data_IF_863633512341
#
_entry.id   IF_863633512341
#
_cell.length_a   1.000
_cell.length_b   1.000
_cell.length_c   1.000
_cell.angle_alpha   90.00
_cell.angle_beta   90.00
_cell.angle_gamma   90.00
#
_symmetry.space_group_name_H-M   'P 1'
#
loop_
_entity.id
_entity.type
_entity.pdbx_description
1 polymer ?
#
# COMPACT_ATOMS: atom_id res chain seq x y z
N UNK A 1 -9.09 -11.68 32.74
CA UNK A 1 -8.03 -11.04 30.97
C UNK A 1 -6.84 -11.35 30.80
N UNK A 2 -5.98 -12.45 30.24
CA UNK A 2 -5.65 -12.18 29.47
C UNK A 2 -4.58 -11.76 29.03
N UNK A 3 -3.53 -10.99 28.78
CA UNK A 3 -3.25 -10.04 27.36
C UNK A 3 -3.10 -10.46 25.98
N UNK A 4 -3.48 -10.19 25.24
CA UNK A 4 -3.73 -10.95 23.84
C UNK A 4 -2.12 -10.57 23.10
N UNK A 5 -1.05 -11.38 23.19
CA UNK A 5 0.09 -11.47 23.34
C UNK A 5 -0.06 -11.30 21.33
N UNK A 6 0.14 -10.27 21.52
CA UNK A 6 0.53 -9.75 19.90
C UNK A 6 1.83 -9.95 19.19
N UNK A 7 1.76 -11.43 19.11
CA UNK A 7 3.04 -11.19 18.01
C UNK A 7 2.68 -10.41 16.85
N UNK A 8 3.38 -8.95 16.51
CA UNK A 8 3.51 -8.14 15.45
C UNK A 8 3.47 -9.24 14.14
N UNK A 9 2.28 -8.97 13.64
CA UNK A 9 1.91 -9.65 12.16
C UNK A 9 1.58 -8.69 11.05
N UNK A 10 2.72 -8.67 10.61
CA UNK A 10 3.04 -7.54 9.02
C UNK A 10 1.96 -8.49 7.66
N UNK A 11 1.67 -9.64 7.70
CA UNK A 11 0.84 -10.02 6.38
C UNK A 11 0.04 -9.67 6.12
N UNK A 12 -0.79 -8.62 6.75
CA UNK A 12 -1.68 -7.39 5.76
C UNK A 12 -0.94 -6.75 5.07
N UNK A 13 0.07 -5.89 5.39
CA UNK A 13 1.18 -5.14 4.50
C UNK A 13 1.42 -6.12 3.10
N UNK A 14 1.44 -7.34 2.98
CA UNK A 14 1.39 -8.18 1.57
C UNK A 14 0.50 -7.73 0.54
N UNK A 15 -1.27 -6.85 0.99
CA UNK A 15 -1.86 -7.04 0.13
C UNK A 15 -1.80 -5.39 0.17
N UNK A 16 -0.78 -4.37 0.57
CA UNK A 16 -1.01 -2.63 0.90
C UNK A 16 -0.97 -1.97 -0.69
N UNK A 17 -0.79 -2.77 -1.65
CA UNK A 17 -1.12 -2.20 -3.15
C UNK A 17 -2.17 -2.06 -3.61
N UNK A 18 -3.09 -3.05 -2.83
CA UNK A 18 -4.67 -2.87 -3.28
C UNK A 18 -5.47 -1.53 -1.95
N UNK A 19 -4.85 -1.67 -0.91
CA UNK A 19 -5.61 -0.81 -0.09
C UNK A 19 -5.17 0.76 0.09
N UNK A 20 -3.85 0.89 -0.51
CA UNK A 20 -3.24 2.69 -0.97
C UNK A 20 -4.28 3.05 -1.99
N UNK A 21 -5.21 2.35 -2.52
CA UNK A 21 -5.84 2.77 -3.85
C UNK A 21 -7.11 3.63 -3.10
N UNK A 22 -7.43 3.23 -2.29
CA UNK A 22 -8.85 3.67 -1.31
C UNK A 22 -8.30 4.99 -1.30
N UNK A 23 -7.25 5.65 -1.73
CA UNK A 23 -7.00 7.17 -0.66
C UNK A 23 -7.20 7.99 -2.13
N UNK A 24 -6.85 7.41 -3.40
CA UNK A 24 -7.63 8.16 -4.25
C UNK A 24 -9.16 8.05 -4.52
N UNK A 25 -9.99 6.68 -3.92
CA UNK A 25 -10.99 6.69 -3.63
C UNK A 25 -11.75 7.64 -3.17
N UNK A 26 -11.21 7.62 -1.82
CA UNK A 26 -11.49 8.46 -0.71
C UNK A 26 -11.72 10.25 -1.11
N UNK A 27 -10.52 10.67 -1.75
CA UNK A 27 -10.19 11.98 -2.04
C UNK A 27 -11.70 12.13 -3.04
N UNK A 28 -11.76 11.51 -3.64
CA UNK A 28 -12.93 11.54 -5.11
C UNK A 28 -14.59 11.62 -4.64
N UNK A 29 -14.68 10.70 -3.27
CA UNK A 29 -16.31 10.65 -3.02
C UNK A 29 -17.03 11.02 -1.15
N UNK A 30 -15.48 11.21 -0.85
CA UNK A 30 -15.54 11.79 0.34
C UNK A 30 -16.78 12.78 0.92
N UNK A 31 -16.82 13.61 -0.16
CA UNK A 31 -17.75 15.14 -0.08
C UNK A 31 -19.17 14.70 0.01
N UNK A 32 -19.58 13.70 -0.63
CA UNK A 32 -20.51 13.81 -0.98
C UNK A 32 -21.42 13.72 0.26
N UNK A 33 -22.76 14.11 0.58
CA UNK A 33 -23.33 14.67 1.58
C UNK A 33 -23.78 13.69 2.24
N UNK A 34 -23.78 12.22 2.03
CA UNK A 34 -23.97 10.57 2.53
C UNK A 34 -22.81 10.62 3.83
N UNK A 35 -21.56 10.94 3.43
CA UNK A 35 -20.66 10.85 4.30
C UNK A 35 -20.15 11.88 5.48
N UNK A 36 -20.27 13.18 4.96
CA UNK A 36 -20.56 14.27 5.52
C UNK A 36 -21.29 14.49 6.58
N UNK A 37 -22.68 13.58 6.06
CA UNK A 37 -23.76 13.63 7.61
C UNK A 37 -23.20 12.90 9.00
N UNK A 38 -23.87 13.81 10.32
CA UNK A 38 -23.33 12.92 11.45
C UNK A 38 -21.81 13.09 11.42
N UNK A 39 -20.95 14.05 10.33
CA UNK A 39 -20.14 14.25 11.01
C UNK A 39 -19.47 15.75 11.59
N UNK A 40 -20.47 16.09 12.14
CA UNK A 40 -20.45 17.10 13.32
C UNK A 40 -20.66 17.03 14.51
N UNK A 41 -19.17 16.91 15.21
CA UNK A 41 -18.60 17.38 16.94
C UNK A 41 -19.39 18.56 17.22
N UNK A 42 -20.01 17.71 18.56
CA UNK A 42 -20.39 19.28 19.61
C UNK A 42 -18.90 19.90 19.94
N UNK A 43 -18.93 20.73 20.61
CA UNK A 43 -18.12 21.81 20.98
C UNK A 43 -17.17 21.23 21.93
N UNK A 44 -17.38 20.45 22.57
CA UNK A 44 -16.70 19.61 23.88
C UNK A 44 -15.35 18.62 23.55
N UNK A 45 -16.21 17.82 22.13
CA UNK A 45 -15.56 16.94 21.46
C UNK A 45 -14.52 17.77 19.99
N UNK A 46 -13.68 17.12 20.08
CA UNK A 46 -12.50 17.54 18.99
C UNK A 46 -12.27 18.56 18.65
N UNK A 47 -12.47 19.40 19.83
CA UNK A 47 -12.76 21.18 19.48
C UNK A 47 -11.61 21.73 18.88
N UNK A 48 -10.10 21.52 19.19
CA UNK A 48 -8.78 21.71 18.34
C UNK A 48 -8.69 21.56 16.93
N UNK A 49 -8.98 20.47 16.82
CA UNK A 49 -8.42 21.03 15.11
C UNK A 49 -10.08 20.14 14.94
N UNK A 50 -11.18 21.00 14.92
CA UNK A 50 -12.58 20.79 14.74
C UNK A 50 -12.92 19.80 13.03
N UNK A 51 -12.65 20.96 12.11
CA UNK A 51 -12.54 20.67 10.93
C UNK A 51 -12.10 19.70 10.53
N UNK A 52 -10.77 19.33 10.68
CA UNK A 52 -9.59 17.96 10.64
C UNK A 52 -10.78 16.90 11.04
N UNK A 53 -10.87 16.85 12.27
CA UNK A 53 -11.91 15.46 12.44
C UNK A 53 -13.03 15.63 11.99
N UNK A 54 -13.95 16.24 11.47
CA UNK A 54 -15.36 16.31 11.14
C UNK A 54 -14.90 15.57 9.43
N UNK A 55 -13.72 16.30 8.38
CA UNK A 55 -13.23 15.79 7.41
C UNK A 55 -12.67 14.11 7.42
N UNK A 56 -11.95 14.56 8.90
CA UNK A 56 -11.70 12.34 8.70
C UNK A 56 -12.47 11.62 8.99
N UNK A 57 -14.00 11.68 9.58
CA UNK A 57 -15.16 11.30 9.95
C UNK A 57 -15.39 10.96 8.91
N UNK A 58 -15.83 11.91 7.66
CA UNK A 58 -16.49 11.79 6.21
C UNK A 58 -15.21 11.25 5.47
N UNK A 59 -14.03 11.08 5.31
CA UNK A 59 -13.24 9.97 4.79
C UNK A 59 -13.31 8.63 5.32
N UNK A 60 -13.53 8.18 6.44
CA UNK A 60 -13.62 7.27 7.36
C UNK A 60 -15.25 6.73 7.38
N UNK A 61 -16.24 6.86 6.91
CA UNK A 61 -17.53 6.29 6.34
C UNK A 61 -17.52 6.23 4.93
N UNK A 62 -16.58 6.72 4.26
CA UNK A 62 -16.38 6.55 2.99
C UNK A 62 -15.53 5.67 2.93
N UNK A 63 -14.51 5.12 3.45
CA UNK A 63 -13.51 4.61 3.49
C UNK A 63 -13.62 2.69 3.86
N UNK A 64 -15.30 3.13 4.88
CA UNK A 64 -16.10 2.02 5.27
C UNK A 64 -16.94 1.31 4.35
N UNK A 65 -17.57 2.29 3.41
CA UNK A 65 -18.35 1.80 2.41
C UNK A 65 -17.68 0.80 1.36
N UNK A 66 -16.31 1.82 0.86
CA UNK A 66 -15.60 1.10 0.07
C UNK A 66 -15.13 -0.29 0.18
N UNK A 67 -15.09 -0.64 1.63
CA UNK A 67 -14.27 -1.77 2.13
C UNK A 67 -15.41 -3.00 2.17
N UNK A 68 -16.07 -2.45 3.24
CA UNK A 68 -17.38 -3.27 3.43
C UNK A 68 -18.97 -3.21 3.05
N UNK A 69 -18.81 -2.41 1.89
CA UNK A 69 -20.06 -2.69 1.34
C UNK A 69 -20.39 -3.65 0.05
N UNK A 70 -20.98 -4.61 0.35
CA UNK A 70 -21.32 -5.92 -0.28
C UNK A 70 -22.11 -5.81 -1.38
N UNK A 71 -22.37 -4.85 -1.55
CA UNK A 71 -23.12 -4.65 -2.83
C UNK A 71 -21.79 -4.24 -4.37
N UNK A 72 -20.74 -3.89 -3.48
CA UNK A 72 -19.35 -3.81 -4.33
C UNK A 72 -19.02 -4.85 -4.17
N UNK A 73 -19.04 -5.74 -5.57
CA UNK A 73 -18.04 -6.74 -6.53
C UNK A 73 -16.73 -6.81 -5.82
N UNK A 74 -15.73 -5.54 -4.98
CA UNK A 74 -14.67 -5.62 -4.66
C UNK A 74 -14.67 -5.55 -3.27
N UNK A 75 -15.64 -5.58 -2.25
CA UNK A 75 -15.83 -6.28 -1.07
C UNK A 75 -15.07 -7.57 -1.12
N UNK A 76 -14.97 -8.47 -1.81
CA UNK A 76 -14.44 -9.83 -1.75
C UNK A 76 -12.78 -9.82 -1.63
N UNK A 77 -12.68 -8.54 -2.30
CA UNK A 77 -10.80 -8.57 -3.23
C UNK A 77 -10.21 -8.10 -1.68
N UNK A 78 -10.60 -7.65 -1.00
CA UNK A 78 -9.80 -7.02 0.71
C UNK A 78 -9.83 -8.27 1.83
N UNK A 79 -8.20 -8.79 1.68
CA UNK A 79 -8.29 -9.94 3.12
C UNK A 79 -8.42 -8.84 4.25
N UNK A 80 -8.81 -8.98 5.20
CA UNK A 80 -8.95 -8.75 6.98
C UNK A 80 -9.11 -7.20 6.64
N UNK A 81 -10.11 -6.85 5.85
CA UNK A 81 -10.47 -4.85 5.55
C UNK A 81 -10.49 -4.13 7.31
N UNK A 82 -10.80 -5.18 8.68
CA UNK A 82 -10.79 -4.30 9.60
C UNK A 82 -9.26 -3.99 10.15
N UNK A 83 -8.42 -4.79 10.01
CA UNK A 83 -6.96 -4.64 10.01
C UNK A 83 -6.33 -3.07 9.64
N UNK A 84 -6.58 -3.20 8.36
CA UNK A 84 -6.33 -1.97 7.27
C UNK A 84 -7.20 -0.69 8.02
N UNK A 85 -8.52 -0.93 8.11
CA UNK A 85 -9.39 0.66 8.10
C UNK A 85 -8.85 1.10 9.72
N UNK A 86 -8.69 -0.04 10.83
CA UNK A 86 -7.54 0.40 12.14
C UNK A 86 -6.81 1.17 11.83
N UNK A 87 -5.73 0.71 11.20
CA UNK A 87 -4.10 1.27 10.62
C UNK A 87 -4.42 2.38 10.13
N UNK A 88 -5.73 2.92 8.83
CA UNK A 88 -5.99 3.89 8.55
C UNK A 88 -6.45 5.21 9.54
N UNK A 89 -7.10 4.54 10.31
CA UNK A 89 -7.50 5.78 11.28
C UNK A 89 -6.60 5.68 12.17
N UNK A 90 -5.66 5.22 12.95
CA UNK A 90 -4.60 5.43 13.83
C UNK A 90 -3.69 6.13 13.15
N UNK A 91 -3.45 5.65 11.51
CA UNK A 91 -2.53 6.82 10.96
C UNK A 91 -2.84 8.46 11.13
N UNK A 92 -4.40 8.27 10.37
CA UNK A 92 -4.60 9.85 10.12
C UNK A 92 -5.07 10.73 11.72
N UNK A 93 -5.43 9.80 12.69
CA UNK A 93 -5.62 10.79 14.09
C UNK A 93 -3.76 11.03 14.36
N UNK A 94 -3.14 10.13 14.05
CA UNK A 94 -1.55 10.53 14.53
C UNK A 94 -1.27 12.02 14.17
N UNK A 95 -1.79 12.00 12.77
CA UNK A 95 -1.59 13.23 11.64
C UNK A 95 -2.26 14.46 12.43
N UNK A 96 -3.01 14.37 12.98
CA UNK A 96 -4.10 15.50 13.50
C UNK A 96 -3.77 15.54 15.12
N UNK A 97 -3.43 14.28 15.82
CA UNK A 97 -3.22 14.80 17.40
C UNK A 97 -2.27 13.52 17.11
N UNK A 98 -0.51 13.91 17.52
CA UNK A 98 0.29 12.82 17.56
C UNK A 98 0.35 12.45 18.62
N UNK A 99 0.23 13.08 20.05
CA UNK A 99 0.33 12.45 21.34
C UNK A 99 -1.05 12.03 22.02
N UNK A 100 -2.27 11.98 21.12
CA UNK A 100 -3.47 11.67 21.50
C UNK A 100 -3.54 9.89 21.59
N UNK A 101 -4.49 9.09 22.06
CA UNK A 101 -4.76 7.74 21.97
C UNK A 101 -6.20 7.85 21.94
N UNK A 102 -6.63 8.62 20.86
CA UNK A 102 -8.20 9.24 20.98
C UNK A 102 -9.28 8.03 19.75
N UNK A 103 -8.47 7.34 19.13
CA UNK A 103 -8.69 6.29 18.29
C UNK A 103 -10.13 5.59 18.75
N UNK A 104 -10.28 4.98 20.19
CA UNK A 104 -11.71 4.57 20.61
C UNK A 104 -13.02 5.48 20.89
N UNK A 105 -12.15 6.87 21.08
CA UNK A 105 -13.24 7.45 21.52
C UNK A 105 -14.10 8.37 20.12
N UNK A 106 -13.15 8.14 18.80
CA UNK A 106 -13.05 8.74 17.90
C UNK A 106 -14.51 7.56 17.01
N UNK A 107 -14.11 6.74 16.97
CA UNK A 107 -14.74 5.68 16.51
C UNK A 107 -16.60 5.55 17.05
N UNK A 108 -16.29 6.05 18.74
CA UNK A 108 -17.91 5.68 19.01
C UNK A 108 -18.74 6.94 18.60
N UNK A 109 -17.79 8.14 18.96
CA UNK A 109 -18.22 9.22 18.55
C UNK A 109 -18.95 9.16 16.80
N UNK A 110 -18.64 8.47 16.61
CA UNK A 110 -18.95 8.08 14.69
C UNK A 110 -20.15 6.86 15.08
N UNK A 111 -20.41 6.41 16.09
CA UNK A 111 -21.94 5.50 16.27
C UNK A 111 -23.30 6.70 16.54
N UNK A 112 -23.00 8.24 16.48
CA UNK A 112 -23.72 9.35 16.76
C UNK A 112 -24.97 9.15 15.25
N UNK A 113 -24.18 8.76 14.07
CA UNK A 113 -24.93 8.29 12.71
C UNK A 113 -25.50 6.79 13.21
N UNK A 114 -26.88 6.72 13.07
CA UNK A 114 -27.14 5.76 13.37
C UNK A 114 -27.63 4.74 11.71
N UNK A 115 -26.63 5.19 11.06
CA UNK A 115 -26.61 4.51 9.88
C UNK A 115 -25.03 3.88 9.40
N UNK A 116 -24.34 4.19 10.73
CA UNK A 116 -22.68 3.94 10.06
C UNK A 116 -22.28 2.54 11.04
N UNK A 117 -22.10 1.35 10.48
CA UNK A 117 -21.66 0.29 10.73
C UNK A 117 -23.10 -0.30 11.36
N UNK A 118 -23.96 -0.51 10.97
CA UNK A 118 -24.83 -1.02 11.27
C UNK A 118 -24.76 -2.64 11.97
N UNK A 119 -24.40 -3.28 11.23
CA UNK A 119 -23.98 -4.45 10.83
C UNK A 119 -22.89 -5.29 12.25
N UNK A 120 -22.11 -4.00 12.26
CA UNK A 120 -21.01 -3.75 13.68
C UNK A 120 -20.01 -4.56 13.38
N UNK A 121 -19.35 -3.99 11.70
CA UNK A 121 -18.58 -5.55 11.47
C UNK A 121 -17.17 -4.89 11.89
N UNK A 122 -17.02 -3.60 12.58
CA UNK A 122 -16.24 -3.19 13.23
C UNK A 122 -16.20 -3.03 14.66
N UNK A 123 -16.93 -3.73 15.04
CA UNK A 123 -17.16 -3.82 17.04
C UNK A 123 -16.02 -4.65 17.38
N UNK A 124 -15.39 -3.85 18.43
CA UNK A 124 -14.41 -4.77 19.09
C UNK A 124 -12.69 -4.50 18.21
N UNK A 125 -12.82 -4.02 16.76
CA UNK A 125 -11.75 -4.24 15.67
C UNK A 125 -11.19 -2.96 15.68
N UNK A 126 -12.16 -1.51 15.93
CA UNK A 126 -11.30 -0.44 15.97
C UNK A 126 -10.70 -0.27 17.39
N UNK A 127 -8.83 0.18 17.28
CA UNK A 127 -8.21 0.35 18.78
C UNK A 127 -6.98 0.89 18.36
N UNK A 128 -6.21 1.86 19.63
CA UNK A 128 -5.30 2.53 19.19
C UNK A 128 -3.83 1.37 19.05
N UNK A 129 -3.05 1.33 17.88
CA UNK A 129 -2.03 0.31 17.59
C UNK A 129 -0.85 1.02 18.38
N UNK A 130 -0.09 0.12 18.97
CA UNK A 130 1.32 0.47 19.67
C UNK A 130 2.31 1.10 18.42
N UNK A 131 2.96 2.68 19.17
CA UNK A 131 3.31 3.53 18.30
C UNK A 131 4.43 2.86 17.36
N UNK A 132 5.54 1.65 17.55
CA UNK A 132 6.18 1.12 17.01
C UNK A 132 6.18 -0.06 15.67
N UNK A 133 4.40 -0.65 16.18
CA UNK A 133 4.09 -1.35 14.57
C UNK A 133 3.48 -0.73 14.24
N UNK A 134 2.62 0.53 14.38
CA UNK A 134 2.34 1.91 13.46
C UNK A 134 3.24 2.02 12.64
N UNK A 135 4.50 2.89 12.98
CA UNK A 135 5.54 3.47 12.75
C UNK A 135 6.09 2.12 11.45
N UNK A 136 6.33 1.06 11.95
CA UNK A 136 6.59 0.04 10.58
C UNK A 136 5.38 -0.45 9.48
N UNK A 137 3.82 -0.08 9.78
CA UNK A 137 3.07 0.04 8.97
C UNK A 137 2.74 0.98 8.00
N UNK A 138 3.64 1.85 8.39
CA UNK A 138 3.60 3.38 7.81
C UNK A 138 4.42 3.28 6.18
N UNK A 139 5.59 2.65 7.07
CA UNK A 139 6.74 2.07 5.91
C UNK A 139 6.38 1.57 4.33
N UNK A 140 5.25 0.33 4.58
CA UNK A 140 4.74 -0.40 3.90
C UNK A 140 3.35 0.69 3.22
N UNK A 141 2.64 1.12 3.75
CA UNK A 141 2.26 2.05 3.06
C UNK A 141 2.50 3.14 2.40
N UNK A 142 3.96 3.86 2.66
CA UNK A 142 4.47 4.84 1.93
C UNK A 142 5.02 4.09 0.81
N UNK A 143 5.76 2.51 1.05
CA UNK A 143 6.06 2.00 -0.16
C UNK A 143 5.71 1.29 -0.77
N UNK A 144 4.08 1.39 -1.06
CA UNK A 144 3.21 0.70 -1.82
C UNK A 144 2.70 2.06 -2.43
N UNK A 145 2.66 3.47 -2.20
CA UNK A 145 2.06 4.31 -2.47
C UNK A 145 3.03 4.91 -3.66
N UNK A 146 4.53 4.62 -3.41
CA UNK A 146 5.49 4.79 -4.94
C UNK A 146 5.38 3.54 -5.62
N UNK A 147 5.05 2.46 -5.40
CA UNK A 147 5.30 1.13 -6.03
C UNK A 147 4.03 1.25 -6.75
N UNK A 148 2.52 1.87 -6.59
CA UNK A 148 1.74 2.32 -7.25
C UNK A 148 1.66 3.25 -8.13
N UNK A 149 2.02 4.30 -7.81
CA UNK A 149 2.89 5.38 -8.41
C UNK A 149 3.23 5.04 -10.25
N UNK A 150 4.52 4.33 -9.93
CA UNK A 150 5.52 3.77 -10.91
C UNK A 150 4.67 2.76 -11.86
N UNK A 151 3.57 1.77 -10.77
CA UNK A 151 2.49 1.15 -11.88
C UNK A 151 1.52 2.02 -12.42
N UNK A 152 1.33 2.99 -12.12
CA UNK A 152 0.28 3.82 -12.93
C UNK A 152 1.04 4.35 -14.50
N UNK A 153 2.46 5.16 -13.93
CA UNK A 153 3.34 5.38 -14.87
C UNK A 153 3.22 4.95 -15.98
N UNK A 154 3.84 3.27 -15.65
CA UNK A 154 4.11 2.32 -16.48
C UNK A 154 2.88 2.10 -17.83
N UNK A 155 1.60 1.84 -17.06
CA UNK A 155 0.47 1.73 -17.56
C UNK A 155 -0.26 2.79 -18.67
N UNK A 156 -0.30 3.80 -18.25
CA UNK A 156 -0.56 5.14 -19.08
C UNK A 156 0.36 5.78 -19.93
N UNK A 157 0.13 5.58 -21.23
CA UNK A 157 1.08 5.94 -22.32
C UNK A 157 1.18 7.26 -22.55
N UNK A 158 0.21 8.34 -21.81
CA UNK A 158 0.42 9.57 -21.70
C UNK A 158 1.21 10.33 -20.66
N UNK A 159 1.99 9.49 -19.89
CA UNK A 159 2.33 9.86 -18.51
C UNK A 159 4.06 10.15 -18.85
N UNK A 160 4.76 10.64 -18.19
CA UNK A 160 6.25 11.05 -18.46
C UNK A 160 7.06 10.24 -17.45
N UNK A 161 7.71 9.31 -18.33
CA UNK A 161 7.96 8.22 -17.74
C UNK A 161 9.28 8.09 -17.04
N UNK A 162 9.84 9.80 -17.33
CA UNK A 162 11.26 9.92 -16.60
C UNK A 162 10.91 10.24 -14.88
N UNK A 163 9.67 9.88 -14.57
CA UNK A 163 9.12 10.43 -13.61
C UNK A 163 9.31 8.86 -12.40
N UNK A 164 9.22 7.77 -13.35
CA UNK A 164 9.58 6.21 -12.93
C UNK A 164 10.94 6.40 -12.15
N UNK A 165 11.82 7.17 -12.93
CA UNK A 165 13.43 6.87 -11.92
C UNK A 165 13.28 7.77 -10.94
N UNK A 166 12.76 8.74 -10.81
CA UNK A 166 12.25 9.25 -9.66
C UNK A 166 11.90 8.71 -8.45
N UNK A 167 10.88 7.94 -8.98
CA UNK A 167 10.22 7.21 -7.22
C UNK A 167 10.51 5.70 -7.64
N UNK A 168 11.28 5.70 -8.22
CA UNK A 168 11.94 4.69 -8.41
C UNK A 168 13.20 4.66 -6.87
N UNK A 169 13.96 5.75 -7.05
CA UNK A 169 15.26 6.13 -6.13
C UNK A 169 14.30 6.04 -5.03
N UNK A 170 13.72 6.86 -4.59
CA UNK A 170 12.74 7.31 -3.42
C UNK A 170 11.69 5.83 -2.78
N UNK A 171 11.58 4.70 -3.67
CA UNK A 171 11.48 3.72 -3.25
C UNK A 171 12.51 2.75 -2.66
N UNK A 172 13.89 2.65 -3.01
CA UNK A 172 14.78 2.05 -2.22
C UNK A 172 15.21 3.04 -1.02
N UNK A 173 15.39 4.45 -1.43
CA UNK A 173 15.47 4.69 -0.27
C UNK A 173 15.16 4.56 0.79
N UNK A 174 13.81 4.49 0.62
CA UNK A 174 12.80 3.84 1.84
C UNK A 174 12.93 2.64 2.08
N UNK A 175 12.88 1.67 0.93
CA UNK A 175 13.37 0.41 1.10
C UNK A 175 14.26 -0.25 1.95
N UNK A 176 15.69 0.62 1.94
CA UNK A 176 16.44 0.62 2.31
C UNK A 176 16.79 0.93 4.24
N UNK A 177 15.83 1.91 4.15
CA UNK A 177 15.37 2.64 5.74
C UNK A 177 14.75 1.12 6.29
N UNK A 178 13.72 0.73 5.88
CA UNK A 178 13.08 -0.30 6.05
C UNK A 178 14.26 -1.26 6.44
N UNK A 179 15.23 -1.94 5.66
CA UNK A 179 16.00 -3.15 5.74
C UNK A 179 16.67 -3.10 7.35
N UNK A 180 16.75 -1.86 8.10
CA UNK A 180 17.55 -1.56 9.13
C UNK A 180 16.81 -2.29 10.59
N UNK A 181 15.54 -2.57 10.17
CA UNK A 181 14.61 -3.36 10.81
C UNK A 181 14.56 -4.34 10.97
N UNK A 182 15.17 -5.11 10.29
CA UNK A 182 15.36 -6.47 10.04
C UNK A 182 16.51 -7.33 11.07
N UNK A 183 15.84 -8.24 12.23
CA UNK A 183 17.05 -8.60 12.86
C UNK A 183 18.11 -9.32 12.28
N UNK A 184 19.43 -9.70 11.83
CA UNK A 184 20.29 -10.09 12.19
C UNK A 184 20.07 -11.84 11.71
N UNK A 185 20.26 -12.76 11.50
CA UNK A 185 20.38 -14.25 11.67
C UNK A 185 18.92 -14.79 12.35
N UNK A 186 17.94 -14.07 12.51
CA UNK A 186 16.28 -14.50 12.16
C UNK A 186 15.56 -13.78 10.97
N UNK A 187 14.04 -14.57 10.98
CA UNK A 187 13.41 -13.78 9.91
C UNK A 187 12.55 -13.43 10.74
N UNK A 188 11.61 -12.31 10.93
CA UNK A 188 10.54 -11.69 11.04
C UNK A 188 9.90 -11.21 10.37
N UNK A 189 8.37 -11.25 10.60
CA UNK A 189 7.17 -10.95 9.99
C UNK A 189 7.34 -9.35 9.39
N UNK A 190 8.19 -9.07 9.51
CA UNK A 190 8.27 -7.68 9.03
C UNK A 190 8.73 -7.57 7.92
N UNK A 191 10.48 -8.26 8.20
CA UNK A 191 11.05 -8.73 6.75
C UNK A 191 10.42 -9.63 5.85
N UNK A 192 9.57 -10.84 6.17
CA UNK A 192 8.79 -11.31 5.24
C UNK A 192 8.19 -11.10 4.71
N UNK A 193 7.50 -9.48 5.29
CA UNK A 193 6.36 -8.41 3.92
C UNK A 193 7.30 -7.75 3.58
N UNK A 194 8.67 -7.48 3.90
CA UNK A 194 9.25 -6.38 2.89
C UNK A 194 10.07 -7.32 2.09
N UNK A 195 10.07 -9.07 1.92
CA UNK A 195 10.60 -9.85 0.74
C UNK A 195 9.38 -9.75 -0.30
N UNK A 196 8.04 -10.02 0.72
CA UNK A 196 7.08 -9.51 -0.27
C UNK A 196 6.99 -8.72 -1.36
N UNK A 197 7.12 -6.96 -0.79
CA UNK A 197 7.25 -6.22 -1.28
C UNK A 197 8.49 -6.30 -2.52
N UNK A 198 9.60 -7.06 -2.31
CA UNK A 198 10.39 -6.68 -2.96
C UNK A 198 10.26 -7.36 -4.21
N UNK A 199 9.19 -9.10 -3.88
CA UNK A 199 8.93 -9.36 -5.08
C UNK A 199 7.90 -9.07 -6.16
N UNK A 200 7.09 -7.91 -5.09
CA UNK A 200 6.36 -7.04 -5.79
C UNK A 200 6.97 -6.50 -7.06
N UNK A 201 8.01 -5.46 -6.60
CA UNK A 201 8.68 -4.48 -6.96
C UNK A 201 9.39 -4.97 -8.10
N UNK A 202 10.36 -6.03 -8.04
CA UNK A 202 10.68 -6.75 -9.06
C UNK A 202 10.02 -7.03 -10.41
N UNK A 203 8.82 -7.44 -10.45
CA UNK A 203 7.88 -7.73 -11.38
C UNK A 203 7.54 -6.11 -12.08
N UNK A 204 7.60 -4.97 -11.58
CA UNK A 204 7.61 -3.79 -12.41
C UNK A 204 8.26 -3.83 -13.25
N UNK A 205 9.58 -4.35 -13.10
CA UNK A 205 10.31 -4.51 -14.72
C UNK A 205 10.02 -5.24 -16.07
N UNK A 206 9.29 -6.62 -15.37
CA UNK A 206 8.37 -7.18 -16.21
C UNK A 206 7.66 -6.62 -17.00
N UNK A 207 6.60 -5.37 -16.65
CA UNK A 207 5.89 -4.57 -17.31
C UNK A 207 6.39 -3.88 -17.87
N UNK A 208 7.23 -3.30 -17.78
CA UNK A 208 8.28 -1.85 -18.14
C UNK A 208 8.48 -2.28 -20.17
N UNK A 209 8.05 -2.14 -21.23
CA UNK A 209 7.97 -2.49 -22.33
C UNK A 209 8.49 -0.92 -23.07
N UNK A 210 8.87 0.02 -22.42
CA UNK A 210 9.42 1.52 -22.81
C UNK A 210 10.36 1.62 -22.31
N UNK A 211 11.35 2.01 -22.98
CA UNK A 211 13.15 1.93 -22.47
C UNK A 211 13.23 3.12 -21.55
N UNK A 212 12.39 4.11 -21.75
CA UNK A 212 12.82 5.50 -20.75
C UNK A 212 12.05 5.31 -19.17
N UNK A 213 11.63 3.87 -18.79
CA UNK A 213 11.54 3.81 -17.73
C UNK A 213 12.01 2.90 -16.80
N UNK A 214 13.16 3.56 -15.94
CA UNK A 214 14.53 2.64 -15.47
C UNK A 214 14.21 2.48 -14.05
N UNK A 215 13.98 1.61 -13.68
CA UNK A 215 13.99 1.30 -11.96
C UNK A 215 15.31 0.51 -11.33
N UNK A 216 15.22 1.06 -10.64
CA UNK A 216 16.38 0.56 -9.30
C UNK A 216 16.21 -0.37 -8.66
N UNK A 217 17.81 -1.25 -8.49
CA UNK A 217 17.97 -2.71 -7.86
C UNK A 217 17.65 -1.76 -6.54
N UNK A 218 16.65 -3.39 -5.82
CA UNK A 218 16.38 -3.09 -4.75
C UNK A 218 17.67 -4.07 -3.82
N UNK A 219 18.11 -3.66 -2.56
CA UNK A 219 19.25 -4.45 -2.27
C UNK A 219 18.52 -6.03 -1.74
N UNK A 220 19.59 -6.79 -1.32
CA UNK A 220 18.73 -8.05 -0.85
C UNK A 220 19.04 -7.90 0.71
N UNK A 221 17.68 -8.89 1.28
CA UNK A 221 17.93 -8.64 2.42
C UNK A 221 19.01 -9.29 3.26
N UNK A 222 19.22 -9.07 4.58
CA UNK A 222 20.62 -9.60 5.32
C UNK A 222 20.01 -11.30 5.70
N UNK A 223 21.06 -11.54 4.92
CA UNK A 223 21.20 -12.90 4.77
C UNK A 223 21.23 -13.42 6.37
N UNK A 224 20.57 -15.02 6.27
CA UNK A 224 20.84 -16.10 7.62
C UNK A 224 21.65 -16.19 6.73
N UNK A 225 23.05 -15.89 7.59
CA UNK A 225 24.39 -16.03 7.42
C UNK A 225 24.15 -17.58 8.03
N UNK A 226 23.71 -18.69 7.63
CA UNK A 226 23.84 -20.18 7.59
C UNK A 226 24.93 -20.33 8.46
N UNK A 227 25.14 -20.50 9.65
CA UNK A 227 26.81 -21.04 10.35
C UNK A 227 27.01 -22.37 9.54
N UNK A 228 27.98 -22.44 8.35
CA UNK A 228 28.37 -23.58 8.27
C UNK A 228 29.55 -23.08 8.89
N UNK A 229 30.08 -24.03 9.92
CA UNK A 229 31.35 -24.21 10.55
C UNK A 229 32.21 -24.55 9.43
N UNK A 230 32.93 -23.44 9.55
CA UNK A 230 34.22 -24.02 8.26
C UNK A 230 35.35 -24.57 9.67
N UNK A 231 35.80 -26.01 8.87
CA UNK A 231 36.44 -26.95 9.46
C UNK A 231 37.95 -26.63 8.99
N UNK A 232 38.52 -25.53 9.73
CA UNK A 232 40.21 -25.50 9.73
C UNK A 232 40.66 -26.56 8.43
N UNK A 233 41.43 -26.15 7.72
CA UNK A 233 42.51 -26.85 7.19
C UNK A 233 43.58 -27.32 8.38
N UNK A 234 43.89 -28.73 8.69
CA UNK A 234 44.99 -28.84 9.08
C UNK A 234 46.21 -30.91 8.08
N UNK A 235 47.24 -29.75 7.59
CA UNK A 235 47.85 -31.04 6.85
C UNK A 235 48.51 -32.23 6.87
N UNK A 236 48.07 -33.47 6.32
CA UNK A 236 49.41 -34.27 6.13
C UNK A 236 49.53 -35.84 7.07
N UNK A 237 49.01 -36.89 6.48
CA UNK A 237 50.33 -37.30 5.71
C UNK A 237 48.98 -38.95 5.45
N UNK A 238 50.06 -39.30 4.14
CA UNK A 238 49.79 -41.57 3.94
C UNK A 238 50.67 -41.99 4.65
N UNK A 239 50.27 -43.17 4.74
CA UNK A 239 50.92 -44.47 3.52
C UNK A 239 50.04 -45.55 3.07
N UNK A 240 49.78 -45.51 2.72
CA UNK A 240 49.39 -46.95 1.50
C UNK A 240 48.56 -48.48 2.03
N UNK A 241 48.26 -48.59 0.93
CA UNK A 241 46.97 -49.72 0.47
C UNK A 241 47.14 -51.26 1.31
N UNK A 242 46.46 -52.06 1.19
CA UNK A 242 45.67 -53.06 1.28
C UNK A 242 44.52 -53.58 0.54
N UNK A 243 44.66 -54.86 -0.19
CA UNK A 243 43.68 -54.93 -1.16
C UNK A 243 43.24 -56.49 -0.38
N UNK A 244 41.78 -56.62 -0.73
CA UNK A 244 41.23 -57.90 -0.61
C UNK A 244 39.81 -58.50 -1.50
N UNK A 245 39.96 -58.68 -2.26
CA UNK A 245 38.69 -59.47 -2.93
C UNK A 245 37.58 -59.25 -2.61
N UNK A 246 36.53 -58.97 -4.09
CA UNK A 246 35.49 -59.59 -4.80
C UNK A 246 34.43 -60.56 -3.85
N UNK A 247 33.42 -60.25 -4.38
CA UNK A 247 32.46 -61.19 -4.89
C UNK A 247 31.30 -60.60 -6.18
N UNK A 248 31.02 -60.89 -7.16
CA UNK A 248 30.44 -60.50 -8.15
C UNK A 248 28.18 -61.24 -7.68
N UNK A 249 27.66 -59.85 -7.42
CA UNK A 249 26.29 -59.81 -7.59
C UNK A 249 25.23 -59.15 -8.72
N UNK A 250 24.49 -59.83 -9.05
CA UNK A 250 23.98 -58.87 -10.72
C UNK A 250 22.80 -57.65 -10.04
N UNK A 251 23.19 -56.46 -11.13
CA UNK A 251 22.64 -55.57 -11.21
C UNK A 251 20.79 -56.01 -10.72
N UNK A 252 19.89 -54.84 -10.46
CA UNK A 252 18.83 -54.55 -10.27
C UNK A 252 18.71 -53.01 -10.27
N UNK A 253 18.23 -52.26 -10.84
CA UNK A 253 17.07 -51.45 -10.98
C UNK A 253 17.03 -49.91 -9.94
N UNK A 254 17.72 -49.34 -10.73
CA UNK A 254 17.75 -47.90 -9.94
C UNK A 254 16.56 -46.74 -9.86
N UNK A 255 15.34 -46.98 -9.02
CA UNK A 255 14.50 -45.95 -8.85
C UNK A 255 14.29 -45.44 -7.35
N UNK A 256 15.47 -44.63 -6.73
CA UNK A 256 14.79 -44.20 -5.46
C UNK A 256 14.76 -42.47 -5.54
N UNK A 257 13.04 -42.32 -6.20
CA UNK A 257 13.10 -41.71 -6.60
C UNK A 257 12.69 -40.81 -5.02
N UNK A 258 13.36 -39.97 -4.29
CA UNK A 258 12.98 -39.31 -2.80
C UNK A 258 11.48 -38.58 -3.27
N UNK A 259 10.97 -39.26 -1.66
CA UNK A 259 9.55 -38.36 -1.75
C UNK A 259 10.08 -37.19 -1.42
N UNK A 260 10.99 -36.03 -0.76
CA UNK A 260 11.77 -34.66 -0.61
C UNK A 260 10.84 -34.02 -1.91
N UNK A 261 11.82 -34.65 -3.25
CA UNK A 261 11.81 -34.06 -4.27
C UNK A 261 10.52 -33.65 -4.97
N UNK A 262 9.52 -34.65 -5.20
CA UNK A 262 8.06 -34.46 -5.40
C UNK A 262 7.47 -33.12 -4.37
N UNK A 263 7.54 -33.25 -3.35
CA UNK A 263 7.17 -32.59 -1.85
C UNK A 263 7.56 -30.70 -2.36
N UNK A 264 8.79 -30.57 -2.85
CA UNK A 264 9.38 -29.29 -3.34
C UNK A 264 9.01 -28.35 -4.81
N UNK A 265 8.54 -29.39 -5.73
CA UNK A 265 7.92 -28.82 -7.00
C UNK A 265 6.71 -28.89 -6.49
N UNK A 266 5.70 -29.08 -5.28
CA UNK A 266 3.81 -28.03 -5.71
C UNK A 266 4.37 -26.81 -4.98
N UNK A 267 5.04 -26.44 -4.50
CA UNK A 267 5.14 -24.84 -3.69
C UNK A 267 5.38 -24.23 -4.91
N UNK A 268 6.35 -24.30 -5.60
CA UNK A 268 7.24 -23.59 -6.90
C UNK A 268 6.03 -23.51 -7.53
N UNK A 269 4.95 -24.43 -7.98
CA UNK A 269 4.16 -24.52 -8.82
C UNK A 269 2.79 -23.75 -8.57
N UNK A 270 2.15 -23.72 -7.24
CA UNK A 270 1.59 -23.31 -6.59
C UNK A 270 1.51 -21.77 -6.68
N UNK A 271 2.79 -21.19 -6.33
CA UNK A 271 3.35 -19.82 -6.94
C UNK A 271 3.00 -19.56 -8.36
N UNK A 272 3.85 -19.98 -9.05
CA UNK A 272 3.54 -19.72 -10.37
C UNK A 272 2.15 -19.41 -11.32
N UNK A 273 1.02 -20.39 -10.73
CA UNK A 273 -0.82 -20.53 -11.34
C UNK A 273 -0.90 -19.56 -10.49
N UNK A 274 -0.51 -19.00 -9.05
CA UNK A 274 -1.16 -17.41 -8.73
C UNK A 274 -0.64 -16.34 -9.28
N UNK A 275 0.49 -16.94 -10.04
CA UNK A 275 1.29 -15.38 -11.07
C UNK A 275 0.35 -15.14 -12.20
N UNK A 276 -0.31 -16.68 -13.00
CA UNK A 276 -1.11 -16.38 -14.12
C UNK A 276 -2.24 -15.80 -13.64
N UNK A 277 -2.61 -16.59 -12.70
CA UNK A 277 -4.26 -16.09 -12.73
C UNK A 277 -4.08 -14.30 -11.83
N UNK A 278 -2.73 -14.13 -11.63
CA UNK A 278 -2.87 -12.49 -11.16
C UNK A 278 -3.08 -11.64 -12.97
N UNK A 279 -2.94 -11.63 -13.99
CA UNK A 279 -2.37 -11.38 -15.14
C UNK A 279 -4.40 -11.62 -15.46
N UNK A 280 -4.99 -12.62 -15.31
CA UNK A 280 -6.09 -12.85 -15.77
C UNK A 280 -7.45 -12.39 -14.43
N UNK A 281 -7.05 -12.29 -13.29
CA UNK A 281 -7.95 -11.59 -12.50
C UNK A 281 -8.50 -10.72 -12.79
N UNK A 282 -9.74 -9.84 -12.71
CA UNK A 282 -10.15 -8.61 -12.73
C UNK A 282 -9.45 -7.81 -11.73
N UNK A 283 -8.70 -8.18 -11.20
CA UNK A 283 -7.76 -7.30 -10.01
C UNK A 283 -6.72 -6.46 -11.26
N UNK A 284 -6.23 -6.70 -12.02
CA UNK A 284 -4.56 -6.37 -13.02
C UNK A 284 -5.61 -4.51 -13.73
N UNK A 285 -7.20 -5.10 -14.46
CA UNK A 285 -7.72 -4.09 -15.16
C UNK A 285 -8.24 -3.00 -13.71
N UNK A 286 -9.16 -3.83 -12.45
CA UNK A 286 -9.66 -2.92 -11.50
C UNK A 286 -8.54 -2.04 -10.85
N UNK A 287 -7.09 -2.47 -10.23
CA UNK A 287 -6.20 -1.81 -9.76
C UNK A 287 -5.85 -0.38 -10.78
N UNK A 288 -5.55 -0.61 -12.13
CA UNK A 288 -5.30 -0.29 -13.37
C UNK A 288 -6.16 1.22 -13.27
N UNK A 289 -7.46 0.83 -12.83
CA UNK A 289 -8.71 1.82 -13.24
C UNK A 289 -8.86 2.64 -12.15
N UNK A 290 -8.19 2.38 -10.91
CA UNK A 290 -8.21 3.09 -9.80
C UNK A 290 -7.21 4.20 -9.73
N UNK A 291 -6.37 3.63 -10.56
CA UNK A 291 -5.01 4.59 -10.36
C UNK A 291 -4.61 5.38 -11.19
N UNK A 292 -5.29 5.11 -12.58
CA UNK A 292 -5.65 6.01 -13.62
C UNK A 292 -6.71 6.86 -13.32
N UNK A 293 -7.26 6.50 -12.50
CA UNK A 293 -8.50 8.23 -11.87
C UNK A 293 -7.61 8.28 -10.92
N UNK A 294 -6.54 8.99 -10.47
CA UNK A 294 -5.80 9.57 -9.76
C UNK A 294 -5.03 10.31 -10.69
N UNK A 295 -4.42 10.34 -11.85
CA UNK A 295 -3.64 10.63 -12.65
C UNK A 295 -4.50 12.08 -13.57
N UNK A 296 -5.67 11.24 -13.84
CA UNK A 296 -6.90 12.69 -14.36
C UNK A 296 -6.99 13.57 -13.35
N UNK A 297 -7.21 12.92 -12.00
CA UNK A 297 -7.81 14.31 -11.14
C UNK A 297 -5.79 15.47 -10.96
N UNK A 298 -5.46 14.55 -11.26
CA UNK A 298 -3.71 15.04 -11.01
C UNK A 298 -3.51 16.52 -11.90
N UNK A 299 -3.78 15.86 -13.37
CA UNK A 299 -3.92 16.95 -14.46
C UNK A 299 -4.41 17.70 -13.87
N UNK A 300 -6.65 17.31 -13.72
CA UNK A 300 -7.30 18.26 -13.74
C UNK A 300 -7.13 19.37 -12.76
N UNK A 301 -6.39 19.24 -11.67
CA UNK A 301 -6.07 20.36 -10.40
C UNK A 301 -4.80 20.91 -10.85
N UNK A 302 -4.02 20.23 -11.67
CA UNK A 302 -2.59 21.14 -12.34
C UNK A 302 -3.14 22.09 -13.34
N UNK A 303 -4.11 21.91 -14.27
CA UNK A 303 -4.82 22.53 -15.09
C UNK A 303 -5.98 23.56 -14.20
N UNK A 304 -6.76 23.56 -13.39
CA UNK A 304 -7.38 24.29 -12.49
C UNK A 304 -6.59 25.26 -12.14
N UNK A 305 -5.44 24.74 -11.59
CA UNK A 305 -4.51 25.97 -10.83
C UNK A 305 -3.46 26.88 -11.76
N UNK A 306 -3.22 26.05 -13.15
CA UNK A 306 -3.01 26.94 -14.29
C UNK A 306 -3.68 27.69 -14.60
N UNK A 307 -4.89 27.70 -14.75
CA UNK A 307 -6.40 28.42 -15.36
C UNK A 307 -6.67 29.19 -14.29
N UNK A 308 -6.20 29.29 -13.13
CA UNK A 308 -6.96 29.91 -11.80
C UNK A 308 -5.51 31.10 -12.07
N UNK A 309 -4.40 30.81 -12.34
CA UNK A 309 -3.05 31.71 -12.18
C UNK A 309 -3.41 32.95 -13.74
N UNK A 310 -3.56 31.71 -14.67
CA UNK A 310 -3.33 32.51 -15.99
C UNK A 310 -4.81 33.52 -15.18
N UNK A 311 -6.25 33.10 -14.97
CA UNK A 311 -7.36 34.31 -14.88
C UNK A 311 -6.53 35.28 -13.37
N UNK A 312 -5.57 34.93 -12.75
CA UNK A 312 -5.37 35.85 -12.18
C UNK A 312 -4.21 37.18 -12.73
N UNK A 313 -3.77 36.66 -13.42
CA UNK A 313 -2.66 37.27 -14.50
C UNK A 313 -3.82 38.04 -15.38
N UNK A 314 -4.36 37.47 -16.37
CA UNK A 314 -5.32 38.30 -16.77
C UNK A 314 -6.19 39.60 -15.98
N UNK A 315 -6.16 39.40 -14.91
CA UNK A 315 -7.05 40.60 -13.99
C UNK A 315 -5.99 41.64 -13.33
N UNK A 316 -4.79 41.17 -13.61
CA UNK A 316 -3.57 41.87 -12.94
C UNK A 316 -3.34 43.55 -14.30
N UNK A 317 -3.87 42.95 -15.46
CA UNK A 317 -3.87 43.42 -16.62
C UNK A 317 -4.95 44.28 -17.26
N UNK A 318 -5.89 44.40 -16.03
CA UNK A 318 -7.20 44.97 -16.84
C UNK A 318 -7.23 46.60 -15.85
N UNK A 319 -6.68 46.78 -15.28
CA UNK A 319 -6.81 48.08 -14.20
C UNK A 319 -5.82 49.41 -15.26
N UNK A 320 -6.15 49.86 -16.06
CA UNK A 320 -6.07 51.19 -16.51
C UNK A 320 -6.73 51.09 -17.78
N UNK A 321 -7.53 52.76 -18.06
CA UNK A 321 -8.50 53.20 -18.64
C UNK A 321 -9.77 52.47 -18.95
N UNK A 322 -10.97 53.43 -18.12
CA UNK A 322 -11.95 53.59 -19.12
C UNK A 322 -12.65 54.58 -18.34
N UNK A 323 -12.52 55.81 -18.35
CA UNK A 323 -13.30 57.20 -17.44
C UNK A 323 -14.15 57.11 -18.96
N UNK A 324 -15.44 57.61 -18.41
CA UNK A 324 -16.95 58.00 -18.84
C UNK A 324 -17.56 57.97 -20.17
N UNK A 325 -18.63 57.12 -20.44
CA UNK A 325 -19.30 57.89 -21.01
C UNK A 325 -21.02 56.97 -20.66
N UNK A 326 -21.69 57.88 -20.20
CA UNK A 326 -23.59 57.20 -20.28
C UNK A 326 -24.42 56.90 -20.98
N UNK A 327 -24.46 55.42 -21.27
CA UNK A 327 -25.41 55.62 -21.98
C UNK A 327 -26.50 54.41 -21.45
N UNK A 328 -27.61 55.11 -21.59
CA UNK A 328 -28.89 54.36 -21.08
C UNK A 328 -29.50 53.71 -22.38
N UNK A 329 -29.92 52.33 -22.06
CA UNK A 329 -30.78 51.53 -23.21
C UNK A 329 -31.88 51.08 -22.49
N UNK A 330 -32.96 50.96 -22.74
CA UNK A 330 -34.60 50.88 -21.87
C UNK A 330 -34.62 49.60 -21.84
N UNK A 331 -35.34 48.96 -20.81
CA UNK A 331 -36.03 47.79 -20.25
C UNK A 331 -37.27 47.62 -21.70
N UNK A 332 -37.76 46.83 -22.41
CA UNK A 332 -39.14 46.47 -22.70
C UNK A 332 -39.33 44.54 -22.51
N UNK A 333 -40.63 44.69 -21.39
CA UNK A 333 -41.05 43.33 -20.88
C UNK A 333 -41.70 42.90 -22.04
N UNK A 334 -41.77 41.41 -22.69
CA UNK A 334 -43.20 40.87 -22.97
C UNK A 334 -42.95 39.62 -22.06
#
# INVERSE_FOLDING_TARGET
MAPINNSENYNICNEMDYYVTNDVMINNKWESAKYKNYCFFNKSEFSDNKTEYETLCAKFKCLFDLLFDESSGFSSMYNEPHVYINFWLNYHLKNINPSSDIVQRFYEALKSDPLFDINKKLQGKIQNIPSEYLKNMIIFYELYNKYNTIYSIIQDEASDYTQCTLYSKECVEKYEEALTRCPKGTTSSFCEALNVFKGKYKKLNELIIIDNCKLEVLKPLPSHESLQQEGSPLSSEHPEPAELDNVLGEQGDTTDYSSAAAASGTMIGMFFISLILYKSTPFGPWLRNRLLQKNMIGKNIEEEEQNHELLLHMSEYQDINSEDSIYKIPYTSL
#
